data_IF_938414584482
#
_entry.id   IF_938414584482
#
_cell.length_a   1.000
_cell.length_b   1.000
_cell.length_c   1.000
_cell.angle_alpha   90.00
_cell.angle_beta   90.00
_cell.angle_gamma   90.00
#
_symmetry.space_group_name_H-M   'P 1'
#
loop_
_entity.id
_entity.type
_entity.pdbx_description
1 polymer ?
#
# COMPACT_ATOMS: atom_id res chain seq x y z
N UNK A 1 4.19 22.66 14.82
CA UNK A 1 3.91 22.69 16.26
C UNK A 1 3.43 23.47 16.71
N UNK A 2 4.65 24.54 17.00
CA UNK A 2 4.82 25.21 17.54
C UNK A 2 3.80 26.82 18.19
N UNK A 3 3.39 26.85 16.62
CA UNK A 3 2.43 28.02 16.71
C UNK A 3 0.66 27.51 17.32
N UNK A 4 0.47 26.28 16.86
CA UNK A 4 -0.51 25.57 17.07
C UNK A 4 -0.58 25.52 18.64
N UNK A 5 0.28 25.04 19.54
CA UNK A 5 0.46 25.15 20.71
C UNK A 5 0.27 26.60 21.18
N UNK A 6 0.99 27.75 20.76
CA UNK A 6 1.13 28.51 21.61
C UNK A 6 -0.37 29.85 21.14
N UNK A 7 -1.74 29.26 20.04
CA UNK A 7 -2.70 29.53 20.02
C UNK A 7 -3.66 28.42 21.30
N UNK A 8 -3.55 27.60 21.55
CA UNK A 8 -4.44 26.39 21.81
C UNK A 8 -3.81 25.89 23.66
N UNK A 9 -2.78 26.31 23.98
CA UNK A 9 -2.27 25.61 25.50
C UNK A 9 -2.73 26.29 26.45
N UNK A 10 -4.14 27.27 26.19
CA UNK A 10 -5.47 27.19 27.42
C UNK A 10 -6.39 26.20 27.39
N UNK A 11 -6.23 25.14 26.21
CA UNK A 11 -7.85 25.09 25.94
C UNK A 11 -7.33 23.49 26.35
N UNK A 12 -8.30 22.84 27.34
CA UNK A 12 -8.12 21.47 27.64
C UNK A 12 -8.18 20.52 26.80
N UNK A 13 -9.70 20.62 26.25
CA UNK A 13 -9.58 20.04 24.98
C UNK A 13 -8.63 19.64 23.84
N UNK A 14 -8.04 20.90 23.43
CA UNK A 14 -7.07 20.50 22.60
C UNK A 14 -5.77 19.91 22.96
N UNK A 15 -5.37 19.89 24.14
CA UNK A 15 -4.30 19.05 24.90
C UNK A 15 -5.06 17.42 25.08
N UNK A 16 -5.94 17.28 25.01
CA UNK A 16 -6.50 15.86 24.98
C UNK A 16 -6.74 15.40 23.46
N UNK A 17 -7.37 16.43 23.06
CA UNK A 17 -7.82 15.46 21.13
C UNK A 17 -6.77 15.71 20.50
N UNK A 18 -5.61 16.51 20.65
CA UNK A 18 -4.75 16.78 19.45
C UNK A 18 -2.82 16.81 20.37
N UNK A 19 -2.76 17.37 21.06
CA UNK A 19 -1.42 17.34 21.50
C UNK A 19 -1.04 16.52 22.28
N UNK A 20 -1.64 15.92 23.05
CA UNK A 20 -0.94 14.46 23.64
C UNK A 20 -0.92 13.58 22.76
N UNK A 21 -2.09 13.05 21.95
CA UNK A 21 -2.15 12.30 20.96
C UNK A 21 -1.06 12.16 19.62
N UNK A 22 -0.46 13.29 19.31
CA UNK A 22 0.78 14.00 19.00
C UNK A 22 2.10 13.71 19.42
N UNK A 23 2.20 13.93 20.39
CA UNK A 23 3.33 14.00 21.30
C UNK A 23 3.51 12.50 21.52
N UNK A 24 2.44 11.69 21.64
CA UNK A 24 2.60 9.78 21.57
C UNK A 24 2.82 9.44 20.58
N UNK A 25 2.34 9.55 19.18
CA UNK A 25 2.70 9.28 17.85
C UNK A 25 4.34 9.69 17.61
N UNK A 26 4.33 10.85 17.85
CA UNK A 26 5.75 11.45 17.71
C UNK A 26 6.86 10.28 18.57
N UNK A 27 6.72 10.21 19.91
CA UNK A 27 7.84 9.43 21.14
C UNK A 27 7.61 7.54 20.21
N UNK A 28 6.23 7.66 19.55
CA UNK A 28 6.01 6.16 19.61
C UNK A 28 7.15 5.74 17.84
N UNK A 29 7.21 6.90 16.92
CA UNK A 29 8.17 6.85 15.35
C UNK A 29 9.20 6.84 16.31
N UNK A 30 9.71 7.72 17.35
CA UNK A 30 11.50 8.13 17.92
C UNK A 30 11.72 6.72 18.17
N UNK A 31 10.65 6.02 19.07
CA UNK A 31 10.95 4.90 20.14
C UNK A 31 11.34 3.74 19.22
N UNK A 32 10.89 3.68 18.09
CA UNK A 32 10.61 2.26 16.53
C UNK A 32 11.94 2.60 15.80
N UNK A 33 12.41 3.87 15.55
CA UNK A 33 13.25 3.94 14.57
C UNK A 33 14.63 3.69 15.81
N UNK A 34 15.01 3.76 16.82
CA UNK A 34 15.98 4.10 17.26
C UNK A 34 15.99 2.54 18.06
N UNK A 35 14.64 1.72 18.12
CA UNK A 35 14.84 0.16 18.74
C UNK A 35 14.84 -0.77 17.50
N UNK A 36 14.37 -0.66 16.01
CA UNK A 36 14.30 -1.00 15.13
C UNK A 36 15.75 -1.50 14.49
N UNK A 37 16.01 -3.33 14.70
CA UNK A 37 17.00 -3.68 13.90
C UNK A 37 16.27 -4.53 13.20
N UNK A 38 16.59 -4.24 12.11
CA UNK A 38 15.92 -5.15 10.59
C UNK A 38 16.79 -6.39 10.89
N UNK A 39 16.45 -7.65 10.58
CA UNK A 39 16.77 -9.03 11.00
C UNK A 39 16.87 -9.61 9.62
N UNK A 40 15.82 -8.74 8.63
CA UNK A 40 16.15 -8.92 6.80
C UNK A 40 17.31 -7.94 6.53
N UNK A 41 18.19 -8.43 5.02
CA UNK A 41 18.36 -7.32 4.19
C UNK A 41 17.31 -6.40 3.87
N UNK A 42 18.21 -4.96 4.04
CA UNK A 42 17.63 -3.81 3.27
C UNK A 42 17.47 -3.94 1.59
N UNK A 43 15.80 -3.69 1.02
CA UNK A 43 15.90 -3.90 -0.31
C UNK A 43 15.64 -2.46 -0.80
N UNK A 44 16.62 -2.33 -1.67
CA UNK A 44 16.34 -1.25 -2.65
C UNK A 44 16.27 -1.66 -3.84
N UNK A 45 14.98 -1.45 -4.43
CA UNK A 45 13.88 -2.18 -5.30
C UNK A 45 14.23 -2.43 -6.71
N UNK A 46 15.04 -1.43 -6.74
CA UNK A 46 15.33 -1.12 -8.46
C UNK A 46 17.04 -1.41 -8.53
N UNK A 47 17.85 -1.60 -7.23
CA UNK A 47 18.95 -2.16 -6.73
C UNK A 47 19.16 -4.06 -7.23
N UNK A 48 17.91 -4.76 -7.08
CA UNK A 48 17.44 -5.82 -6.68
C UNK A 48 17.62 -6.44 -8.49
N UNK A 49 17.54 -8.00 -8.08
CA UNK A 49 17.91 -8.35 -9.92
C UNK A 49 16.45 -9.07 -10.10
N UNK A 50 15.96 -8.35 -10.91
CA UNK A 50 14.54 -8.72 -11.13
C UNK A 50 13.89 -8.33 -12.87
N UNK A 51 13.58 -9.12 -13.34
CA UNK A 51 12.91 -8.35 -14.81
C UNK A 51 11.42 -7.61 -14.80
N UNK A 52 10.54 -8.46 -13.95
CA UNK A 52 9.15 -8.37 -13.83
C UNK A 52 8.68 -8.34 -12.12
N UNK A 53 8.21 -7.10 -11.35
CA UNK A 53 8.14 -7.10 -9.89
C UNK A 53 6.85 -7.20 -10.09
N UNK A 54 6.02 -7.98 -8.95
CA UNK A 54 4.69 -7.76 -8.33
C UNK A 54 4.55 -7.59 -7.14
N UNK A 55 4.24 -5.82 -6.66
CA UNK A 55 4.43 -5.59 -5.56
C UNK A 55 2.43 -5.79 -5.11
N UNK A 56 2.52 -6.47 -4.02
CA UNK A 56 0.97 -6.24 -3.20
C UNK A 56 1.17 -5.42 -2.13
N UNK A 57 0.05 -3.98 -2.36
CA UNK A 57 0.23 -3.69 -0.76
C UNK A 57 0.12 -3.63 0.09
N UNK A 58 0.77 -3.39 1.49
CA UNK A 58 0.45 -3.52 2.81
C UNK A 58 0.60 -5.41 3.04
N UNK A 59 1.52 -6.21 2.19
CA UNK A 59 1.30 -7.47 2.33
C UNK A 59 2.42 -8.12 3.58
N UNK A 60 1.92 -8.22 4.79
CA UNK A 60 3.16 -9.01 5.77
C UNK A 60 3.53 -10.05 5.55
N UNK A 61 4.96 -10.21 5.70
CA UNK A 61 5.34 -11.82 5.18
C UNK A 61 4.74 -12.56 5.72
N UNK A 62 4.81 -12.53 7.11
CA UNK A 62 3.54 -13.96 8.07
C UNK A 62 2.72 -14.24 7.24
N UNK A 63 1.63 -13.47 6.90
CA UNK A 63 0.57 -13.23 5.83
C UNK A 63 0.90 -14.17 4.48
N UNK A 64 1.73 -13.78 3.91
CA UNK A 64 2.31 -14.01 2.95
C UNK A 64 2.40 -15.40 2.62
N UNK A 65 3.68 -15.78 3.48
CA UNK A 65 4.12 -17.02 4.18
C UNK A 65 3.24 -18.21 4.41
N UNK A 66 2.07 -17.88 4.92
CA UNK A 66 1.32 -18.83 5.34
C UNK A 66 0.09 -19.18 4.37
N UNK A 67 -0.32 -18.04 3.31
CA UNK A 67 -1.23 -18.31 2.36
C UNK A 67 -0.54 -18.13 1.03
N UNK A 68 0.34 -18.33 0.56
CA UNK A 68 1.43 -18.28 -0.88
C UNK A 68 0.96 -19.48 -1.39
N UNK A 69 0.77 -19.67 -2.66
CA UNK A 69 0.03 -21.07 -3.24
C UNK A 69 1.37 -21.26 -4.08
N UNK A 70 1.94 -19.98 -4.77
CA UNK A 70 2.77 -19.73 -5.46
C UNK A 70 4.41 -20.71 -5.42
N UNK A 71 4.80 -21.28 -6.36
CA UNK A 71 6.16 -22.41 -5.90
C UNK A 71 7.17 -20.80 -6.71
N UNK A 72 8.23 -21.25 -5.37
CA UNK A 72 9.38 -19.96 -5.87
C UNK A 72 10.58 -20.04 -4.60
N UNK A 73 11.61 -19.36 -4.57
CA UNK A 73 12.87 -19.03 -3.30
C UNK A 73 11.59 -18.15 -2.53
N UNK A 74 11.23 -18.38 -1.70
CA UNK A 74 10.80 -17.22 -0.55
C UNK A 74 11.47 -17.02 0.23
N UNK A 75 12.10 -15.42 0.00
CA UNK A 75 13.02 -14.60 1.37
C UNK A 75 12.41 -13.63 2.06
N UNK A 76 13.07 -13.31 2.60
CA UNK A 76 12.56 -12.14 3.48
C UNK A 76 13.24 -10.81 2.77
N UNK A 77 12.87 -9.57 3.27
CA UNK A 77 13.66 -8.59 2.85
C UNK A 77 13.04 -7.40 3.73
N UNK A 78 13.88 -6.17 4.19
CA UNK A 78 13.08 -5.18 5.02
C UNK A 78 13.07 -3.89 3.54
N UNK A 79 11.56 -3.54 3.81
CA UNK A 79 11.00 -2.49 3.14
C UNK A 79 12.04 -1.14 3.49
N UNK A 80 12.14 -0.08 2.76
CA UNK A 80 12.80 0.99 3.01
C UNK A 80 11.28 2.14 3.48
N UNK A 81 10.39 1.97 3.20
CA UNK A 81 8.79 2.29 3.95
C UNK A 81 8.40 1.55 4.72
N UNK A 82 7.32 2.44 5.96
CA UNK A 82 6.21 1.54 6.64
C UNK A 82 5.06 1.58 6.34
N UNK A 83 4.82 2.27 5.05
CA UNK A 83 3.86 2.68 4.07
C UNK A 83 3.90 3.14 3.05
N UNK A 84 3.11 3.19 1.77
CA UNK A 84 3.59 3.41 0.28
C UNK A 84 3.91 4.56 0.31
N UNK A 85 3.76 5.61 0.72
CA UNK A 85 4.35 6.94 0.63
C UNK A 85 5.81 7.13 1.14
N UNK A 86 5.91 6.52 1.93
CA UNK A 86 7.49 6.40 2.41
C UNK A 86 8.39 5.64 1.16
N UNK A 87 7.55 4.62 0.86
CA UNK A 87 8.29 3.44 0.13
C UNK A 87 8.48 4.04 -0.93
N UNK A 88 7.90 4.81 -1.68
CA UNK A 88 7.91 5.09 -3.19
C UNK A 88 8.90 6.87 -3.11
N UNK A 89 8.55 7.55 -2.06
CA UNK A 89 9.47 8.47 -1.83
C UNK A 89 11.66 7.98 -1.45
N UNK A 90 11.28 6.48 -0.73
CA UNK A 90 12.38 6.61 -0.52
C UNK A 90 13.34 5.38 -1.69
N UNK A 91 12.35 4.91 -2.51
CA UNK A 91 13.02 3.69 -3.97
C UNK A 91 12.90 4.56 -5.14
N UNK A 92 12.59 5.84 -4.96
CA UNK A 92 12.02 6.44 -6.57
C UNK A 92 11.89 8.17 -6.57
N UNK A 93 11.74 8.93 -5.76
CA UNK A 93 12.25 10.57 -5.52
C UNK A 93 13.71 10.96 -5.74
N UNK A 94 13.63 11.62 -6.92
CA UNK A 94 14.92 12.21 -7.25
C UNK A 94 15.59 10.91 -8.15
N UNK A 95 15.68 10.35 -8.54
CA UNK A 95 15.70 8.70 -9.58
C UNK A 95 15.40 8.34 -10.88
N UNK A 96 15.86 8.26 -11.95
CA UNK A 96 15.32 8.09 -12.98
C UNK A 96 15.48 6.43 -13.33
N UNK A 97 14.22 5.60 -13.74
CA UNK A 97 14.30 4.67 -14.35
C UNK A 97 13.30 4.39 -15.62
N UNK A 98 14.01 4.82 -16.45
CA UNK A 98 13.30 4.89 -17.60
C UNK A 98 13.35 3.84 -19.08
N UNK A 99 13.76 2.79 -17.94
CA UNK A 99 13.75 1.05 -18.37
C UNK A 99 12.73 0.55 -17.96
N UNK A 100 11.52 1.40 -17.23
CA UNK A 100 10.79 0.72 -16.43
C UNK A 100 9.46 0.93 -16.80
N UNK A 101 8.56 -0.13 -16.68
CA UNK A 101 6.98 0.61 -16.94
C UNK A 101 6.09 0.14 -15.26
N UNK A 102 5.54 1.64 -15.05
CA UNK A 102 4.49 1.04 -13.57
C UNK A 102 3.27 1.24 -13.57
N UNK A 103 2.93 0.07 -13.54
CA UNK A 103 1.52 -0.53 -13.40
C UNK A 103 0.93 -0.18 -12.10
N UNK A 104 -0.28 0.33 -12.06
CA UNK A 104 -0.58 0.97 -10.41
C UNK A 104 -2.02 1.13 -10.19
N UNK A 105 -2.66 0.04 -8.97
CA UNK A 105 -4.22 0.33 -9.02
C UNK A 105 -3.89 1.09 -7.05
N UNK A 106 -2.92 2.28 -7.33
CA UNK A 106 -2.91 2.53 -6.35
C UNK A 106 -2.04 4.42 -6.79
N UNK A 107 -3.28 5.57 -6.16
CA UNK A 107 -3.13 6.78 -6.69
C UNK A 107 -2.09 7.64 -6.02
N UNK A 108 -1.89 6.76 -5.13
CA UNK A 108 -0.31 7.69 -3.82
C UNK A 108 0.88 8.08 -4.95
N UNK A 109 1.05 7.73 -5.56
CA UNK A 109 2.44 8.12 -6.37
C UNK A 109 2.04 9.23 -7.17
N UNK A 110 0.88 9.85 -7.66
CA UNK A 110 0.26 11.49 -8.33
C UNK A 110 0.77 12.33 -7.44
N UNK A 111 0.84 11.75 -5.86
CA UNK A 111 1.14 13.01 -4.91
C UNK A 111 2.54 13.29 -4.30
N UNK A 112 3.04 12.43 -5.42
CA UNK A 112 4.54 12.64 -5.29
C UNK A 112 5.21 12.62 -6.64
N UNK A 113 6.50 13.62 -6.50
CA UNK A 113 6.99 13.98 -7.73
C UNK A 113 8.05 12.52 -8.70
N UNK A 114 7.29 12.02 -8.47
CA UNK A 114 7.51 10.68 -9.22
C UNK A 114 7.01 10.75 -11.06
N UNK A 115 6.32 11.77 -11.36
CA UNK A 115 5.90 12.02 -13.53
C UNK A 115 6.77 11.68 -13.91
N UNK A 116 8.36 11.99 -13.92
CA UNK A 116 9.61 12.05 -14.94
C UNK A 116 10.60 10.54 -14.42
N UNK A 117 9.74 9.73 -13.99
CA UNK A 117 10.88 8.68 -13.32
C UNK A 117 10.55 7.38 -14.04
N UNK A 118 9.56 7.02 -14.91
CA UNK A 118 9.64 5.35 -15.38
C UNK A 118 9.10 6.15 -17.09
N UNK A 119 9.28 5.06 -17.56
CA UNK A 119 9.02 5.40 -19.23
C UNK A 119 7.69 5.21 -19.59
N UNK A 120 6.69 4.49 -18.37
CA UNK A 120 5.63 4.31 -18.60
C UNK A 120 4.75 4.92 -17.25
N UNK A 121 4.16 5.24 -16.94
CA UNK A 121 3.03 4.90 -15.58
C UNK A 121 1.75 4.63 -16.18
N UNK A 122 1.14 3.23 -16.18
CA UNK A 122 -0.26 2.96 -16.01
C UNK A 122 -1.41 3.30 -15.18
N UNK A 123 -2.11 4.27 -15.27
CA UNK A 123 -3.29 3.96 -14.00
C UNK A 123 -4.37 2.82 -14.05
N UNK A 124 -4.15 2.15 -13.55
CA UNK A 124 -5.30 0.91 -13.43
C UNK A 124 -6.51 1.33 -12.66
N UNK A 125 -6.01 2.28 -11.67
CA UNK A 125 -7.05 2.80 -9.97
C UNK A 125 -7.64 4.19 -11.03
N UNK A 126 -7.16 4.55 -12.24
CA UNK A 126 -7.56 5.57 -13.27
C UNK A 126 -9.05 4.88 -14.13
N UNK A 127 -9.01 3.96 -14.79
CA UNK A 127 -9.72 3.37 -15.73
C UNK A 127 -10.24 2.38 -15.06
N UNK A 128 -10.01 1.32 -13.99
CA UNK A 128 -10.69 0.28 -13.71
C UNK A 128 -11.36 0.11 -12.04
N UNK A 129 -11.17 1.18 -11.69
CA UNK A 129 -11.46 1.58 -10.32
C UNK A 129 -13.22 1.03 -10.02
N UNK A 130 -13.52 0.00 -9.44
CA UNK A 130 -14.71 -0.89 -8.62
C UNK A 130 -15.19 0.05 -7.58
N UNK A 131 -16.39 1.11 -8.23
CA UNK A 131 -17.28 2.10 -7.13
C UNK A 131 -17.80 1.25 -6.01
N UNK A 132 -18.11 0.00 -6.03
CA UNK A 132 -19.11 -0.94 -5.10
C UNK A 132 -18.27 -1.27 -4.07
N UNK A 133 -16.64 -1.67 -4.56
CA UNK A 133 -15.57 -2.37 -4.11
C UNK A 133 -14.04 -1.31 -3.45
N UNK A 134 -14.88 0.30 -3.66
CA UNK A 134 -13.70 1.22 -3.38
C UNK A 134 -12.40 0.74 -3.66
N UNK A 135 -11.55 -0.16 -4.57
CA UNK A 135 -10.43 -0.82 -4.88
C UNK A 135 -10.44 -0.97 -6.16
N UNK A 136 -9.67 -0.93 -6.55
CA UNK A 136 -8.85 -2.04 -8.45
C UNK A 136 -8.92 -3.33 -7.57
N UNK A 137 -10.02 -4.06 -8.73
CA UNK A 137 -10.24 -5.79 -8.50
C UNK A 137 -8.74 -6.00 -9.28
N UNK A 138 -8.42 -7.29 -8.43
CA UNK A 138 -6.65 -7.80 -8.69
C UNK A 138 -7.00 -8.51 -10.26
N UNK A 139 -8.42 -9.20 -10.64
CA UNK A 139 -8.25 -9.41 -12.20
C UNK A 139 -7.93 -8.46 -13.31
N UNK A 140 -8.36 -7.22 -12.76
CA UNK A 140 -8.55 -5.98 -13.50
C UNK A 140 -6.89 -5.41 -13.65
N UNK A 141 -5.81 -5.72 -12.43
CA UNK A 141 -4.72 -5.32 -12.28
C UNK A 141 -3.77 -6.65 -13.59
N UNK A 142 -3.97 -7.67 -12.94
CA UNK A 142 -3.46 -8.76 -14.04
C UNK A 142 -3.87 -8.37 -15.54
N UNK A 143 -4.85 -7.88 -15.96
CA UNK A 143 -5.49 -7.82 -17.54
C UNK A 143 -4.54 -6.78 -17.55
N UNK A 144 -4.83 -5.09 -16.93
CA UNK A 144 -3.47 -4.32 -17.38
C UNK A 144 -2.15 -4.65 -17.30
N UNK A 145 -1.35 -5.62 -16.63
CA UNK A 145 -0.27 -5.77 -16.57
C UNK A 145 -0.01 -6.77 -17.83
N UNK A 146 -0.87 -7.39 -17.78
CA UNK A 146 -0.08 -8.55 -19.30
C UNK A 146 -0.55 -8.01 -20.61
N UNK A 147 -1.01 -6.77 -20.71
CA UNK A 147 -1.35 -5.74 -21.62
C UNK A 147 0.10 -5.12 -22.05
N UNK A 148 0.38 -4.40 -20.84
CA UNK A 148 1.92 -3.52 -20.71
C UNK A 148 2.61 -4.58 -21.08
N UNK A 149 3.07 -5.82 -20.39
CA UNK A 149 3.81 -6.37 -20.82
C UNK A 149 3.96 -7.28 -22.63
N UNK A 150 2.72 -7.30 -22.89
CA UNK A 150 3.09 -7.31 -24.48
C UNK A 150 3.27 -5.98 -25.57
N UNK A 151 3.01 -4.76 -24.86
CA UNK A 151 3.22 -3.73 -25.48
C UNK A 151 4.33 -3.33 -25.11
N UNK A 152 4.85 -3.82 -23.87
CA UNK A 152 6.55 -2.88 -23.45
C UNK A 152 7.59 -4.57 -23.29
N UNK A 153 8.41 -4.87 -24.36
CA UNK A 153 8.72 -5.92 -23.80
C UNK A 153 10.02 -5.95 -23.83
N UNK A 154 10.71 -4.89 -24.01
CA UNK A 154 12.25 -4.17 -23.51
C UNK A 154 12.10 -3.85 -22.20
N UNK A 155 11.09 -3.48 -21.40
CA UNK A 155 10.91 -2.95 -20.17
C UNK A 155 11.20 -3.62 -19.10
N UNK A 156 11.36 -3.14 -18.10
CA UNK A 156 10.95 -3.56 -16.62
C UNK A 156 9.89 -3.45 -15.93
N UNK A 157 9.36 -4.26 -15.55
CA UNK A 157 7.85 -3.86 -14.94
C UNK A 157 6.97 -4.16 -13.70
N UNK A 158 7.02 -2.98 -13.10
CA UNK A 158 6.70 -3.05 -11.82
C UNK A 158 5.07 -3.15 -11.75
N UNK A 159 4.18 -4.19 -11.34
CA UNK A 159 2.61 -4.42 -11.35
C UNK A 159 2.15 -3.99 -9.88
N UNK A 160 1.54 -3.06 -9.01
CA UNK A 160 1.47 -2.62 -7.90
C UNK A 160 -0.21 -3.14 -7.87
N UNK A 161 -0.19 -4.17 -7.15
CA UNK A 161 -1.67 -4.69 -6.66
C UNK A 161 -2.39 -3.90 -5.05
N UNK A 162 -3.18 -3.23 -4.95
CA UNK A 162 -3.99 -2.90 -3.91
C UNK A 162 -4.32 -3.91 -2.87
N UNK A 163 -4.40 -5.36 -3.33
CA UNK A 163 -4.08 -6.39 -2.18
C UNK A 163 -3.11 -6.39 -1.67
N UNK A 164 -3.15 -7.04 0.00
CA UNK A 164 -4.06 -7.13 0.49
C UNK A 164 -4.45 -5.89 1.30
N UNK A 165 -4.08 -4.89 0.92
CA UNK A 165 -4.39 -3.31 1.67
C UNK A 165 -6.24 -3.63 1.31
N UNK A 166 -6.59 -2.39 2.47
CA UNK A 166 -8.29 -2.40 2.61
C UNK A 166 -8.08 -1.44 1.65
N UNK A 167 -9.56 -1.05 1.01
CA UNK A 167 -11.26 -1.63 1.38
C UNK A 167 -10.55 -3.46 1.16
N UNK A 168 -11.24 -3.95 2.01
CA UNK A 168 -11.24 -5.50 1.91
C UNK A 168 -12.17 -6.07 1.06
N UNK A 169 -11.69 -6.77 0.04
CA UNK A 169 -13.01 -7.98 -1.04
C UNK A 169 -13.20 -8.86 -0.30
N UNK A 170 -14.35 -9.70 -1.10
CA UNK A 170 -14.57 -11.05 -0.29
C UNK A 170 -16.45 -11.20 0.58
N UNK A 171 -16.09 -12.36 1.32
CA UNK A 171 -17.09 -12.80 2.25
C UNK A 171 -17.30 -12.26 3.38
N UNK A 172 -15.53 -12.48 3.86
CA UNK A 172 -15.18 -11.48 5.26
C UNK A 172 -15.06 -9.48 5.61
N UNK A 173 -15.10 -9.46 4.92
CA UNK A 173 -15.19 -8.41 4.28
C UNK A 173 -16.84 -7.58 4.93
N UNK A 174 -17.41 -8.61 4.78
CA UNK A 174 -19.59 -8.61 4.89
C UNK A 174 -19.35 -8.70 6.74
N UNK A 175 -18.47 -9.43 7.06
CA UNK A 175 -18.53 -9.97 8.65
C UNK A 175 -17.88 -8.49 9.39
N UNK A 176 -17.11 -7.77 8.73
CA UNK A 176 -16.87 -6.99 9.49
C UNK A 176 -17.57 -5.28 9.81
N UNK A 177 -18.65 -6.06 8.38
CA UNK A 177 -19.40 -4.55 8.22
C UNK A 177 -19.16 -3.48 7.52
N UNK A 178 -19.60 -2.09 7.48
CA UNK A 178 -19.47 -0.92 6.68
C UNK A 178 -18.74 -0.43 7.68
N UNK A 179 -17.02 -0.74 6.90
CA UNK A 179 -16.03 0.66 7.73
C UNK A 179 -16.32 1.51 6.64
N UNK A 180 -15.29 2.61 6.81
CA UNK A 180 -14.80 3.80 5.78
C UNK A 180 -14.09 3.16 4.77
N UNK A 181 -14.42 2.88 3.26
CA UNK A 181 -15.40 4.14 2.88
C UNK A 181 -16.54 4.15 2.67
N UNK A 182 -17.64 3.17 3.24
CA UNK A 182 -19.48 2.73 3.13
C UNK A 182 -19.99 4.38 3.05
N UNK A 183 -19.56 5.65 4.13
CA UNK A 183 -20.47 6.74 3.93
C UNK A 183 -20.32 7.99 3.59
N UNK A 184 -19.39 8.18 2.88
CA UNK A 184 -19.17 9.51 2.06
C UNK A 184 -19.56 9.57 0.90
N UNK A 185 -19.71 8.80 -0.31
CA UNK A 185 -20.41 8.83 -1.22
C UNK A 185 -22.09 8.70 -1.24
N UNK A 186 -22.87 8.11 -0.04
CA UNK A 186 -24.09 8.01 -0.53
C UNK A 186 -24.34 9.31 0.57
N UNK A 187 -24.08 9.93 1.33
CA UNK A 187 -24.45 11.22 1.79
C UNK A 187 -24.48 12.70 1.09
N UNK A 188 -23.37 12.24 -0.05
CA UNK A 188 -22.77 13.81 -0.63
C UNK A 188 -23.84 14.28 -1.66
N UNK A 189 -24.90 12.79 -2.32
CA UNK A 189 -25.69 12.94 -3.10
C UNK A 189 -26.91 13.06 -2.83
N UNK A 190 -27.36 13.07 -0.79
CA UNK A 190 -28.28 13.68 -0.32
C UNK A 190 -28.44 14.86 0.27
N UNK A 191 -27.00 15.66 -0.24
CA UNK A 191 -27.13 17.28 0.51
C UNK A 191 -27.11 17.46 1.68
N UNK A 192 -26.65 16.55 2.41
CA UNK A 192 -26.25 16.76 3.89
C UNK A 192 -25.05 17.09 3.92
N UNK A 193 -24.70 18.38 5.03
CA UNK A 193 -23.62 19.18 5.79
C UNK A 193 -22.68 18.09 6.34
N UNK A 194 -21.73 17.12 5.67
CA UNK A 194 -21.17 16.18 6.44
C UNK A 194 -19.74 16.32 6.72
N UNK A 195 -19.88 16.54 8.08
CA UNK A 195 -18.59 16.41 9.05
C UNK A 195 -18.29 14.99 9.01
N UNK A 196 -16.84 14.86 8.75
CA UNK A 196 -16.34 13.83 8.86
C UNK A 196 -16.70 12.72 10.37
N UNK A 197 -17.35 11.62 10.07
CA UNK A 197 -17.91 10.90 10.91
C UNK A 197 -17.61 9.34 11.43
N UNK A 198 -16.62 8.99 10.54
CA UNK A 198 -16.05 7.61 10.48
C UNK A 198 -14.83 7.32 10.24
N UNK A 199 -14.61 6.54 11.21
CA UNK A 199 -13.37 5.83 11.55
C UNK A 199 -12.97 4.85 10.04
N UNK A 200 -11.49 4.60 9.59
CA UNK A 200 -10.97 3.70 9.06
C UNK A 200 -11.18 2.47 9.64
N UNK A 201 -11.47 1.49 9.11
CA UNK A 201 -11.37 -0.12 9.83
C UNK A 201 -9.98 -0.60 10.88
N UNK A 202 -8.59 0.05 10.88
CA UNK A 202 -7.47 0.04 11.38
C UNK A 202 -8.35 1.03 12.85
N UNK A 203 -8.84 2.49 12.86
CA UNK A 203 -9.27 3.24 13.98
C UNK A 203 -10.61 2.26 14.39
N UNK A 204 -11.31 1.70 14.12
CA UNK A 204 -12.45 0.78 14.45
C UNK A 204 -11.91 -0.27 15.10
N UNK A 205 -11.02 -1.14 15.01
CA UNK A 205 -10.21 -2.01 15.42
C UNK A 205 -9.05 -1.01 16.94
N UNK A 206 -8.80 -0.41 16.56
CA UNK A 206 -7.97 0.22 17.96
C UNK A 206 -8.92 0.84 18.69
N UNK A 207 -10.07 1.15 18.67
CA UNK A 207 -11.17 1.05 19.36
C UNK A 207 -12.02 -0.05 20.00
N UNK A 208 -11.45 -0.87 19.59
CA UNK A 208 -12.42 -2.32 20.06
C UNK A 208 -13.58 -2.68 19.59
N UNK A 209 -14.43 -1.09 18.53
CA UNK A 209 -15.34 -1.60 17.68
C UNK A 209 -15.62 -3.06 16.77
N UNK A 210 -14.47 -3.73 16.31
CA UNK A 210 -14.64 -5.10 15.26
C UNK A 210 -13.15 -5.46 16.23
N UNK A 211 -13.65 -7.09 16.04
CA UNK A 211 -12.79 -7.97 16.35
C UNK A 211 -11.63 -7.95 15.65
N UNK A 212 -10.33 -8.90 16.74
CA UNK A 212 -9.65 -8.72 15.45
C UNK A 212 -9.07 -9.76 14.59
N UNK A 213 -10.01 -10.69 15.03
CA UNK A 213 -9.98 -12.28 14.33
C UNK A 213 -10.42 -11.95 13.34
N UNK A 214 -11.75 -11.09 13.15
CA UNK A 214 -12.59 -11.03 11.75
C UNK A 214 -11.66 -9.83 10.94
N UNK A 215 -11.04 -8.82 11.14
CA UNK A 215 -10.30 -8.34 10.61
C UNK A 215 -9.26 -8.94 9.85
N UNK A 216 -8.69 -10.28 10.86
CA UNK A 216 -7.73 -11.18 9.84
C UNK A 216 -7.69 -12.08 8.82
N UNK A 217 -9.52 -11.92 9.53
CA UNK A 217 -10.06 -13.16 8.01
C UNK A 217 -10.11 -12.14 6.84
N UNK A 218 -10.85 -11.05 7.37
CA UNK A 218 -10.95 -10.04 5.88
C UNK A 218 -9.55 -9.77 5.07
N UNK A 219 -8.20 -9.69 6.19
CA UNK A 219 -6.81 -9.06 5.57
C UNK A 219 -6.72 -10.57 4.81
N UNK A 220 -6.76 -11.90 5.47
CA UNK A 220 -6.61 -12.85 4.68
C UNK A 220 -7.12 -13.36 3.56
N UNK A 221 -8.35 -13.21 3.79
CA UNK A 221 -9.26 -13.27 2.22
C UNK A 221 -8.81 -12.38 1.06
N UNK A 222 -8.49 -11.12 1.47
CA UNK A 222 -8.47 -10.30 0.49
C UNK A 222 -6.88 -10.56 -0.41
N UNK A 223 -5.95 -11.38 0.21
CA UNK A 223 -4.62 -11.93 -0.16
C UNK A 223 -4.80 -13.00 -1.08
N UNK A 224 -5.70 -14.20 -0.67
CA UNK A 224 -6.34 -15.02 -1.01
C UNK A 224 -7.11 -14.79 -2.11
N UNK A 225 -7.79 -14.19 -2.07
CA UNK A 225 -8.50 -13.09 -3.74
C UNK A 225 -7.33 -13.00 -4.87
N UNK A 226 -6.50 -12.25 -4.29
CA UNK A 226 -5.56 -11.62 -5.34
C UNK A 226 -4.14 -12.95 -5.67
N UNK A 227 -4.09 -13.63 -4.81
CA UNK A 227 -2.90 -14.93 -5.39
C UNK A 227 -3.63 -15.69 -6.63
N UNK A 228 -4.48 -16.31 -6.86
CA UNK A 228 -4.68 -16.59 -8.40
C UNK A 228 -4.22 -15.67 -9.23
N UNK A 229 -4.73 -14.08 -9.21
CA UNK A 229 -4.46 -13.62 -10.38
C UNK A 229 -2.79 -12.81 -10.35
N UNK A 230 -2.27 -12.91 -9.35
CA UNK A 230 -0.89 -13.04 -9.48
C UNK A 230 -0.10 -14.05 -9.67
N UNK A 231 -0.31 -15.62 -9.70
CA UNK A 231 0.02 -16.84 -10.07
C UNK A 231 -0.41 -17.07 -11.55
N UNK A 232 -0.93 -16.15 -12.24
CA UNK A 232 -1.56 -16.48 -13.88
C UNK A 232 -0.63 -15.49 -14.35
N UNK A 233 -0.15 -14.27 -13.74
CA UNK A 233 1.11 -13.44 -14.28
C UNK A 233 2.56 -14.03 -14.29
N UNK A 234 2.65 -14.69 -13.09
CA UNK A 234 3.93 -15.92 -12.55
C UNK A 234 4.19 -16.61 -14.00
N UNK A 235 3.23 -17.38 -13.96
CA UNK A 235 2.82 -18.74 -15.19
C UNK A 235 3.04 -17.83 -16.23
N UNK A 236 2.64 -16.65 -16.39
CA UNK A 236 2.94 -16.22 -18.16
C UNK A 236 3.88 -15.85 -18.22
N UNK A 237 4.28 -14.87 -17.54
CA UNK A 237 6.42 -14.54 -17.94
C UNK A 237 7.09 -15.64 -17.70
N UNK A 238 8.30 -15.55 -19.18
CA UNK A 238 9.42 -15.57 -19.40
C UNK A 238 10.23 -15.81 -18.54
N UNK A 239 11.04 -14.52 -18.07
CA UNK A 239 11.41 -13.82 -17.52
C UNK A 239 11.80 -14.46 -15.62
N UNK A 240 12.76 -13.46 -15.21
CA UNK A 240 12.58 -13.65 -13.45
C UNK A 240 11.42 -12.65 -13.21
N UNK A 241 11.10 -13.66 -12.25
CA UNK A 241 9.49 -12.72 -11.55
C UNK A 241 9.99 -12.43 -10.11
N UNK A 242 9.65 -10.81 -9.25
CA UNK A 242 9.53 -11.23 -7.65
C UNK A 242 8.28 -10.86 -7.17
N UNK A 243 7.82 -11.60 -6.30
CA UNK A 243 6.73 -11.25 -5.78
C UNK A 243 7.26 -10.43 -4.25
N UNK A 244 6.49 -9.81 -4.14
CA UNK A 244 7.13 -8.75 -2.83
C UNK A 244 5.69 -7.69 -2.75
N UNK A 245 6.21 -6.94 -1.43
CA UNK A 245 5.50 -5.78 -0.98
C UNK A 245 6.02 -4.29 -0.40
N UNK A 246 5.34 -3.67 -0.62
CA UNK A 246 5.30 -2.24 -0.36
C UNK A 246 6.10 -2.00 1.42
N UNK A 247 5.19 -2.38 1.75
CA UNK A 247 5.19 -2.44 3.33
C UNK A 247 4.33 -3.93 3.95
N UNK A 248 4.41 -4.41 5.00
CA UNK A 248 3.28 -4.93 5.76
C UNK A 248 2.27 -3.72 6.47
N UNK A 249 1.11 -4.66 7.58
CA UNK A 249 0.48 -3.62 8.02
C UNK A 249 0.32 -4.05 9.80
N UNK A 250 -0.36 -3.15 10.56
CA UNK A 250 -0.33 -3.74 11.97
C UNK A 250 -1.82 -4.28 12.18
N UNK A 251 -2.24 -4.97 12.96
CA UNK A 251 -3.51 -6.03 13.23
C UNK A 251 -3.44 -5.57 14.61
N UNK A 252 -3.53 -4.73 15.31
CA UNK A 252 -3.33 -4.30 16.58
C UNK A 252 -2.32 -4.88 17.87
N UNK A 253 -1.11 -4.46 16.66
CA UNK A 253 0.69 -4.76 17.64
C UNK A 253 0.75 -3.63 18.67
N UNK A 254 1.60 -3.65 19.70
CA UNK A 254 1.91 -3.25 20.57
C UNK A 254 3.67 -2.53 20.34
N UNK A 255 3.75 -1.34 19.25
CA UNK A 255 5.04 -0.74 19.13
C UNK A 255 5.67 0.07 20.26
N UNK A 256 5.63 0.32 21.20
CA UNK A 256 6.10 0.37 22.54
C UNK A 256 5.80 -0.01 23.98
N UNK A 257 7.01 -0.33 25.03
CA UNK A 257 6.34 -1.21 25.84
C UNK A 257 5.11 -0.54 26.91
N UNK A 258 4.63 0.50 27.08
CA UNK A 258 3.75 1.26 27.57
C UNK A 258 2.49 1.89 26.84
N UNK A 259 2.72 2.21 25.02
CA UNK A 259 1.98 2.68 24.44
C UNK A 259 0.58 1.86 24.10
N UNK A 260 0.01 2.20 23.52
CA UNK A 260 -1.50 1.21 22.82
C UNK A 260 -0.91 0.67 21.80
N UNK A 261 -1.55 -0.53 21.40
CA UNK A 261 -1.70 -1.03 20.26
C UNK A 261 -2.17 -0.37 19.15
N UNK A 262 -1.74 -0.65 17.90
CA UNK A 262 -1.66 0.41 16.81
C UNK A 262 -2.28 -0.75 15.75
N UNK A 263 -3.31 -0.22 15.04
CA UNK A 263 -3.65 -0.72 13.53
C UNK A 263 -3.20 -0.28 12.50
N UNK A 264 -3.48 -0.70 11.21
CA UNK A 264 -3.08 0.37 9.77
C UNK A 264 -1.23 0.36 9.59
N UNK A 265 -1.18 1.19 8.87
CA UNK A 265 0.75 1.54 8.50
C UNK A 265 1.35 3.17 9.23
N UNK A 266 1.47 3.37 10.15
CA UNK A 266 1.70 4.99 10.45
C UNK A 266 3.04 4.99 10.02
N UNK A 267 3.38 6.08 9.29
CA UNK A 267 4.47 6.41 8.06
C UNK A 267 5.35 6.47 9.16
N UNK A 268 6.71 6.19 9.06
CA UNK A 268 8.02 6.48 9.90
C UNK A 268 7.92 5.68 11.09
N UNK A 269 6.85 4.67 10.86
CA UNK A 269 6.73 3.56 12.10
C UNK A 269 7.62 2.73 11.69
N UNK A 270 8.97 2.18 12.88
CA UNK A 270 9.89 0.60 11.88
C UNK A 270 9.53 -0.55 13.12
N UNK A 271 8.74 -1.15 12.53
CA UNK A 271 8.31 -2.70 13.38
C UNK A 271 8.45 -4.16 12.00
N UNK A 272 9.20 -5.00 12.19
CA UNK A 272 8.91 -5.80 11.31
C UNK A 272 7.45 -6.38 10.59
N UNK A 273 6.38 -6.39 11.53
CA UNK A 273 5.22 -6.21 10.88
C UNK A 273 5.06 -5.35 9.68
N UNK A 274 5.63 -3.94 10.06
CA UNK A 274 5.38 -3.25 8.60
C UNK A 274 6.73 -3.10 7.23
N UNK A 275 7.59 -3.61 7.88
CA UNK A 275 9.00 -3.55 6.96
C UNK A 275 9.49 -4.71 6.25
N UNK A 276 9.40 -5.93 6.99
CA UNK A 276 9.29 -7.23 6.69
C UNK A 276 8.42 -7.76 5.93
N UNK A 277 9.19 -7.28 4.86
CA UNK A 277 8.42 -8.27 3.36
C UNK A 277 8.49 -9.40 2.34
N UNK A 278 7.66 -9.87 2.42
CA UNK A 278 7.97 -11.30 1.26
C UNK A 278 8.82 -11.09 0.58
N UNK A 279 9.93 -11.62 -0.09
CA UNK A 279 10.93 -11.78 -1.37
C UNK A 279 10.60 -13.13 -2.39
N UNK A 280 9.64 -13.79 -3.01
CA UNK A 280 9.22 -14.51 -3.15
C UNK A 280 9.95 -14.22 -4.97
N UNK A 281 11.17 -15.22 -5.18
CA UNK A 281 11.69 -15.37 -6.87
C UNK A 281 11.08 -16.60 -7.00
N UNK A 282 10.91 -16.00 -8.29
CA UNK A 282 10.82 -17.00 -9.58
C UNK A 282 11.81 -17.46 -10.51
N UNK A 283 12.10 -17.87 -10.94
CA UNK A 283 13.65 -18.21 -11.94
C UNK A 283 12.84 -17.73 -13.23
N UNK A 284 12.98 -17.41 -14.06
CA UNK A 284 12.54 -17.42 -15.10
C UNK A 284 13.39 -17.87 -16.35
N UNK A 285 13.02 -18.65 -17.32
CA UNK A 285 13.95 -19.12 -18.67
C UNK A 285 14.63 -18.19 -19.21
N UNK A 286 14.21 -17.32 -19.48
CA UNK A 286 15.02 -16.08 -19.79
C UNK A 286 15.19 -14.72 -19.17
N UNK A 287 16.13 -13.62 -19.70
CA UNK A 287 15.72 -12.17 -19.23
C UNK A 287 15.60 -11.59 -20.12
N UNK A 288 14.93 -10.44 -19.82
CA UNK A 288 14.41 -9.04 -20.87
C UNK A 288 15.93 -8.41 -21.54
N UNK A 289 15.91 -8.45 -22.66
CA UNK A 289 16.97 -6.79 -23.10
C UNK A 289 15.89 -5.99 -22.59
N UNK A 290 16.81 -5.18 -21.80
CA UNK A 290 16.14 -3.97 -21.04
C UNK A 290 16.84 -2.62 -21.54
N UNK A 291 16.03 -1.67 -22.49
CA UNK A 291 16.52 -0.44 -23.18
C UNK A 291 15.80 0.96 -22.42
N UNK A 292 16.34 1.67 -22.29
CA UNK A 292 16.11 3.27 -21.50
C UNK A 292 15.57 3.76 -22.71
N UNK A 293 14.31 4.25 -22.68
CA UNK A 293 13.88 5.35 -23.39
C UNK A 293 13.03 6.06 -22.40
N UNK A 294 13.11 7.96 -22.86
CA UNK A 294 12.40 9.08 -22.58
C UNK A 294 10.96 8.65 -21.97
N UNK A 295 10.25 9.03 -21.18
CA UNK A 295 8.86 8.79 -20.78
C UNK A 295 7.96 9.23 -22.05
N UNK A 296 7.08 8.73 -21.63
CA UNK A 296 5.73 9.12 -22.82
C UNK A 296 4.81 9.91 -22.38
N UNK A 297 4.34 10.66 -23.33
CA UNK A 297 3.45 12.09 -22.34
C UNK A 297 2.36 11.32 -21.62
N UNK A 298 2.18 12.09 -20.25
CA UNK A 298 1.57 11.41 -19.65
C UNK A 298 0.23 12.29 -19.52
N UNK A 299 -0.91 12.22 -20.29
CA UNK A 299 -2.10 12.80 -19.53
C UNK A 299 -2.54 12.77 -18.32
N UNK A 300 -2.50 14.24 -17.62
CA UNK A 300 -3.29 14.24 -16.49
C UNK A 300 -4.47 13.67 -16.11
N UNK A 301 -4.64 12.94 -15.34
CA UNK A 301 -6.00 12.61 -14.64
C UNK A 301 -6.28 13.86 -14.05
N UNK A 302 -7.44 14.06 -13.27
CA UNK A 302 -8.31 15.31 -12.90
C UNK A 302 -7.79 15.17 -11.21
N UNK A 303 -7.35 15.98 -10.82
CA UNK A 303 -6.98 15.73 -9.78
C UNK A 303 -7.56 15.93 -8.19
N UNK A 304 -9.04 16.20 -8.83
CA UNK A 304 -10.67 16.29 -7.66
C UNK A 304 -10.23 14.41 -7.59
N UNK A 305 -10.14 13.45 -8.50
CA UNK A 305 -10.43 12.21 -8.78
C UNK A 305 -9.31 11.62 -7.44
N UNK A 306 -8.63 11.76 -7.47
CA UNK A 306 -6.86 11.84 -6.44
C UNK A 306 -7.71 11.30 -5.66
N UNK A 307 -7.64 12.29 -4.87
CA UNK A 307 -8.51 12.97 -3.58
C UNK A 307 -9.15 11.86 -3.28
N UNK A 308 -10.23 12.06 -3.99
CA UNK A 308 -11.52 11.40 -3.34
C UNK A 308 -11.02 9.59 -3.62
N UNK A 309 -10.27 9.12 -4.59
CA UNK A 309 -9.91 8.25 -4.53
C UNK A 309 -9.20 7.47 -2.94
N UNK A 310 -7.77 8.38 -2.90
CA UNK A 310 -7.04 8.85 -2.01
C UNK A 310 -7.75 8.33 -0.30
N UNK A 311 -8.91 9.31 -0.13
CA UNK A 311 -9.85 8.86 0.91
C UNK A 311 -10.98 7.79 1.08
N UNK A 312 -11.06 7.06 -0.26
CA UNK A 312 -11.70 5.24 -0.17
C UNK A 312 -10.65 4.69 0.23
N UNK A 313 -9.34 4.68 -0.01
CA UNK A 313 -8.21 4.00 0.85
C UNK A 313 -7.58 4.39 1.74
N UNK A 314 -8.29 5.25 2.49
CA UNK A 314 -7.82 5.97 3.65
C UNK A 314 -6.44 6.38 3.60
N UNK A 315 -5.91 6.62 2.34
CA UNK A 315 -4.39 7.58 2.70
C UNK A 315 -4.84 9.00 3.22
N UNK A 316 -5.79 9.96 3.01
CA UNK A 316 -5.85 11.09 3.42
C UNK A 316 -6.98 11.48 5.01
N UNK A 317 -5.90 11.48 5.57
CA UNK A 317 -6.36 12.26 6.99
C UNK A 317 -6.81 13.60 6.91
N UNK A 318 -7.85 14.24 6.10
CA UNK A 318 -7.84 15.85 6.01
C UNK A 318 -8.97 16.18 6.73
#
# INVERSE_FOLDING_TARGET
>A
MMKKALKNFHKPKWWVESAIPFARSQTAKSYSSIRYDPDAPICRLMSEDWDNLILLDACRFDQFERLNTINGDLQTRTSLGSGTPEFLTKNFEGTTHHDTVYITANPMYRTKSLKDVFHEVIDVWGSEWDDQQKTVRPEKMAEATLEAYEEFPGKRIISHFMQPHYPFIGDSAREIGDHAGYEWAYRRVQGEDATRDHSTIWALLDEGKVDVEAVWRAYDENLEIALPHVERLVNTFDEKVVVTSDHGNLVNERITPFGKRVSGHPIETYTDELRKVPWLVISGETRKEIHEEEPQEHTNGDSDVVVDRLADLGYVNT
#
